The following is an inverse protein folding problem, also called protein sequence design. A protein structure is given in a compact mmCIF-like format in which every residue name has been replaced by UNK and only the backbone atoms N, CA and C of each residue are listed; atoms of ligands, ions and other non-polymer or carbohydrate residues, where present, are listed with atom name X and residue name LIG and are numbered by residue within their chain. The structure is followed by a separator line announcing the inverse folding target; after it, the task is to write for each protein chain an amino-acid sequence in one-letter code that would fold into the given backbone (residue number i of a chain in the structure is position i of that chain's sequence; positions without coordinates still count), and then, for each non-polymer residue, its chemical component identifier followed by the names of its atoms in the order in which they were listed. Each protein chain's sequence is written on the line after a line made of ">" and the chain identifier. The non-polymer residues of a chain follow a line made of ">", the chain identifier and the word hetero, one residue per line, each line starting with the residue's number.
data_IF_731975619550
#
_entry.id   IF_731975619550
#
_cell.length_a   1.000
_cell.length_b   1.000
_cell.length_c   1.000
_cell.angle_alpha   90.00
_cell.angle_beta   90.00
_cell.angle_gamma   90.00
#
_symmetry.space_group_name_H-M   'P 1'
#
loop_
_entity.id
_entity.type
_entity.pdbx_description
1 polymer ?
#
# COMPACT_ATOMS: atom_id res chain seq x y z
N UNK A 1 7.09 9.99 -18.42
CA UNK A 1 6.27 9.75 -16.95
C UNK A 1 6.84 9.24 -15.54
N UNK A 2 6.27 10.19 -15.14
CA UNK A 2 6.83 10.02 -13.50
C UNK A 2 6.12 8.64 -13.10
N UNK A 3 7.06 7.87 -12.87
CA UNK A 3 7.05 6.54 -12.17
C UNK A 3 6.51 6.86 -10.37
N UNK A 4 5.37 6.61 -10.20
CA UNK A 4 4.58 7.34 -8.60
C UNK A 4 5.32 5.63 -7.73
N UNK A 5 6.11 5.34 -6.79
CA UNK A 5 6.26 4.28 -5.94
C UNK A 5 5.70 4.83 -4.40
N UNK A 6 5.64 3.44 -4.23
CA UNK A 6 5.04 3.55 -2.31
C UNK A 6 6.18 2.94 -2.03
N UNK A 7 6.80 3.44 -0.69
CA UNK A 7 8.14 2.89 -0.17
C UNK A 7 6.92 2.14 1.12
N UNK A 8 7.81 0.86 1.71
CA UNK A 8 6.78 0.16 2.55
C UNK A 8 8.35 0.43 3.77
N UNK A 9 8.48 0.09 4.62
CA UNK A 9 9.73 0.19 5.73
C UNK A 9 9.40 -0.21 6.72
N UNK A 10 10.58 -1.01 7.33
CA UNK A 10 10.44 -2.30 8.65
C UNK A 10 11.25 -1.74 9.38
N UNK A 11 10.48 -0.86 10.64
CA UNK A 11 11.29 -0.14 11.67
C UNK A 11 10.07 -0.17 13.03
N UNK A 12 11.13 0.09 14.27
CA UNK A 12 10.43 0.36 15.35
C UNK A 12 9.89 1.69 15.51
N UNK A 13 8.46 1.69 16.62
CA UNK A 13 7.74 2.69 17.09
C UNK A 13 8.55 4.34 17.88
N UNK A 14 9.89 3.55 18.39
CA UNK A 14 10.94 4.48 18.84
C UNK A 14 11.69 5.09 17.51
N UNK A 15 11.99 4.55 16.55
CA UNK A 15 12.89 4.87 15.51
C UNK A 15 11.74 6.01 14.43
N UNK A 16 10.39 5.07 13.81
CA UNK A 16 9.29 6.39 14.05
C UNK A 16 9.39 7.59 14.78
N UNK A 17 9.20 7.63 16.41
CA UNK A 17 8.71 8.92 17.12
C UNK A 17 9.98 9.72 16.80
N UNK A 18 11.05 9.40 16.60
CA UNK A 18 12.45 10.17 16.42
C UNK A 18 12.56 10.92 15.83
N UNK A 19 12.22 10.05 14.24
CA UNK A 19 12.17 10.58 13.26
C UNK A 19 10.64 11.87 12.78
N UNK A 20 10.21 11.36 13.38
CA UNK A 20 8.81 12.46 13.51
C UNK A 20 9.40 13.39 14.31
N UNK A 21 10.34 13.55 15.72
CA UNK A 21 10.56 14.62 16.33
C UNK A 21 11.30 15.61 15.93
N UNK A 22 12.34 15.09 14.68
CA UNK A 22 13.41 15.81 13.76
C UNK A 22 12.46 16.14 12.80
N UNK A 23 11.38 15.67 12.06
CA UNK A 23 10.63 16.34 11.17
C UNK A 23 9.89 17.43 11.88
N UNK A 24 9.47 17.77 12.77
CA UNK A 24 8.91 18.69 13.30
C UNK A 24 9.85 20.06 13.56
N UNK A 25 11.50 19.20 14.10
CA UNK A 25 12.26 20.40 14.72
C UNK A 25 13.06 21.21 12.92
N UNK A 26 12.86 20.46 11.94
CA UNK A 26 12.86 20.82 10.79
C UNK A 26 12.28 21.79 10.69
N UNK A 27 10.70 21.65 10.28
CA UNK A 27 9.96 22.34 10.28
C UNK A 27 9.57 23.81 10.57
N UNK A 28 9.36 23.88 12.49
CA UNK A 28 10.04 25.29 13.08
C UNK A 28 10.96 26.10 12.50
N UNK A 29 11.68 25.33 12.10
CA UNK A 29 13.37 25.83 11.56
C UNK A 29 13.14 26.43 10.05
N UNK A 30 11.72 26.34 9.69
CA UNK A 30 11.75 26.64 7.72
C UNK A 30 12.44 25.51 6.79
N UNK A 31 12.99 24.18 7.56
CA UNK A 31 13.23 23.48 7.12
C UNK A 31 12.40 22.20 6.30
N UNK A 32 11.26 22.35 5.65
CA UNK A 32 10.18 21.15 4.95
C UNK A 32 11.21 20.42 4.02
N UNK A 33 11.53 19.77 3.99
CA UNK A 33 11.98 18.25 2.81
C UNK A 33 10.64 17.91 2.21
N UNK A 34 10.39 16.92 1.87
CA UNK A 34 9.93 16.53 0.53
C UNK A 34 9.06 15.53 1.29
N UNK A 35 7.36 15.60 0.92
CA UNK A 35 6.22 14.48 1.48
C UNK A 35 7.31 13.17 1.89
N UNK A 36 6.99 12.60 2.88
CA UNK A 36 7.25 11.31 2.97
C UNK A 36 6.18 10.22 3.00
N UNK A 37 5.79 9.78 1.56
CA UNK A 37 4.15 8.60 1.86
C UNK A 37 4.83 7.34 1.42
N UNK A 38 4.55 6.60 2.66
CA UNK A 38 4.62 5.04 2.66
C UNK A 38 4.16 4.31 4.29
N UNK A 39 4.01 2.86 4.07
CA UNK A 39 3.61 2.30 5.62
C UNK A 39 5.01 1.87 5.87
N UNK A 40 4.81 2.16 7.29
CA UNK A 40 6.14 1.67 8.36
C UNK A 40 5.32 -0.03 8.66
N UNK A 41 5.86 -0.85 8.72
CA UNK A 41 5.77 -1.75 9.85
C UNK A 41 6.59 -2.42 10.92
N UNK A 42 6.11 -2.83 12.02
CA UNK A 42 7.22 -3.31 13.05
C UNK A 42 8.15 -4.27 12.52
N UNK A 43 7.59 -5.50 12.15
CA UNK A 43 8.54 -6.32 11.59
C UNK A 43 8.33 -6.66 9.92
N UNK A 44 9.55 -7.63 9.59
CA UNK A 44 9.34 -8.65 8.57
C UNK A 44 8.40 -9.29 8.38
N UNK A 45 8.09 -9.80 9.58
CA UNK A 45 6.82 -10.86 9.71
C UNK A 45 5.21 -10.86 8.99
N UNK A 46 5.12 -9.45 9.52
CA UNK A 46 3.98 -8.56 9.37
C UNK A 46 4.32 -7.86 8.16
N UNK A 47 5.25 -7.51 7.47
CA UNK A 47 5.08 -7.17 5.78
C UNK A 47 4.64 -8.48 5.11
N UNK A 48 5.11 -9.94 5.39
CA UNK A 48 4.82 -10.51 5.07
C UNK A 48 3.67 -11.50 4.57
N UNK A 49 3.21 -11.28 5.99
CA UNK A 49 1.47 -11.46 6.27
C UNK A 49 0.91 -10.42 5.32
N UNK A 50 0.98 -9.27 5.31
CA UNK A 50 0.58 -8.48 4.55
C UNK A 50 0.53 -8.75 3.13
N UNK A 51 1.95 -8.78 2.51
CA UNK A 51 2.48 -8.83 1.09
C UNK A 51 2.55 -10.51 0.92
N UNK A 52 1.61 -11.13 1.20
CA UNK A 52 1.91 -12.14 0.21
C UNK A 52 1.94 -12.32 -1.38
N UNK A 53 2.69 -13.38 -1.84
CA UNK A 53 2.82 -13.26 -3.28
C UNK A 53 1.41 -13.45 -4.05
N UNK A 54 0.11 -14.09 -3.22
CA UNK A 54 -0.67 -14.10 -4.14
C UNK A 54 -1.78 -12.44 -3.94
N UNK A 55 -1.38 -11.68 -2.64
CA UNK A 55 -1.78 -10.15 -2.84
C UNK A 55 -0.76 -9.28 -3.83
N UNK A 56 0.25 -9.70 -3.67
CA UNK A 56 1.43 -8.72 -4.94
C UNK A 56 0.81 -9.26 -6.20
N UNK A 57 0.80 -10.31 -6.36
CA UNK A 57 0.23 -10.83 -7.68
C UNK A 57 -1.33 -10.31 -8.11
N UNK A 58 -2.23 -9.83 -6.89
CA UNK A 58 -3.60 -9.45 -7.31
C UNK A 58 -3.27 -7.59 -7.37
N UNK A 59 -2.34 -7.13 -6.13
CA UNK A 59 -1.68 -5.76 -6.92
C UNK A 59 -1.57 -5.60 -8.19
N UNK A 60 -0.38 -6.38 -8.72
CA UNK A 60 -0.05 -6.54 -9.95
C UNK A 60 -1.33 -6.92 -11.42
N UNK A 61 -1.92 -7.59 -10.97
CA UNK A 61 -3.29 -7.52 -12.01
C UNK A 61 -4.39 -6.47 -12.01
N UNK A 62 -4.44 -5.62 -10.58
CA UNK A 62 -5.07 -4.28 -10.51
C UNK A 62 -4.74 -3.53 -11.70
N UNK A 63 -3.55 -3.48 -11.55
CA UNK A 63 -2.33 -2.28 -12.11
C UNK A 63 -2.69 -2.54 -13.57
N UNK A 64 -2.35 -4.03 -14.03
CA UNK A 64 -2.48 -4.39 -15.60
C UNK A 64 -4.01 -4.19 -16.21
N UNK A 65 -4.82 -4.73 -15.50
CA UNK A 65 -6.05 -5.17 -16.44
C UNK A 65 -7.10 -3.88 -15.79
N UNK A 66 -6.74 -2.75 -15.05
CA UNK A 66 -7.67 -1.87 -14.47
C UNK A 66 -9.39 -2.16 -14.30
N UNK A 67 -9.25 -3.23 -13.72
CA UNK A 67 -10.92 -4.17 -13.63
C UNK A 67 -11.64 -3.15 -13.22
N UNK A 68 -12.75 -3.14 -13.69
CA UNK A 68 -14.11 -2.31 -13.34
C UNK A 68 -15.10 -2.57 -12.21
N UNK A 69 -14.55 -3.75 -11.84
CA UNK A 69 -15.22 -4.02 -10.78
C UNK A 69 -14.02 -5.22 -9.52
N UNK A 70 -14.54 -5.56 -8.28
CA UNK A 70 -13.89 -6.61 -7.66
C UNK A 70 -14.13 -7.82 -8.58
N UNK A 71 -15.33 -8.09 -9.00
CA UNK A 71 -16.02 -9.41 -9.42
C UNK A 71 -14.98 -9.63 -11.01
N UNK A 72 -15.17 -8.41 -11.70
CA UNK A 72 -13.97 -8.22 -12.83
C UNK A 72 -12.58 -9.03 -12.83
N UNK A 73 -11.77 -8.51 -11.59
CA UNK A 73 -10.42 -8.87 -11.35
C UNK A 73 -11.11 -10.53 -10.68
N UNK A 74 -11.44 -10.91 -9.99
CA UNK A 74 -11.50 -12.55 -9.52
C UNK A 74 -11.85 -12.85 -10.60
N UNK A 75 -12.11 -13.04 -11.79
CA UNK A 75 -12.68 -13.28 -13.10
C UNK A 75 -11.10 -13.74 -13.98
N UNK A 76 -10.74 -12.06 -13.94
CA UNK A 76 -9.33 -12.08 -14.56
C UNK A 76 -8.20 -13.04 -14.01
N UNK A 77 -8.54 -12.99 -12.47
CA UNK A 77 -7.23 -13.79 -11.92
C UNK A 77 -7.59 -15.54 -11.65
N UNK A 78 -8.53 -15.45 -12.06
CA UNK A 78 -9.14 -16.83 -11.84
C UNK A 78 -9.51 -17.30 -10.46
N UNK A 79 -9.37 -16.14 -9.29
CA UNK A 79 -9.63 -16.76 -8.63
C UNK A 79 -10.95 -16.61 -7.56
N UNK A 80 -11.50 -16.80 -6.52
CA UNK A 80 -12.55 -16.79 -5.83
C UNK A 80 -12.97 -15.58 -5.50
N UNK A 81 -14.26 -15.23 -5.58
CA UNK A 81 -14.64 -13.92 -5.45
C UNK A 81 -14.21 -13.58 -4.20
N UNK A 82 -15.28 -14.26 -2.85
CA UNK A 82 -14.82 -14.16 -1.80
C UNK A 82 -13.67 -13.78 -1.16
N UNK A 83 -12.60 -14.47 -1.32
CA UNK A 83 -11.44 -13.94 -1.37
C UNK A 83 -10.38 -13.35 -2.04
N UNK A 84 -10.53 -12.97 -3.32
CA UNK A 84 -10.46 -11.36 -3.85
C UNK A 84 -11.29 -10.60 -2.95
N UNK A 85 -12.41 -10.23 -2.88
CA UNK A 85 -13.01 -8.86 -1.73
C UNK A 85 -12.37 -8.90 -0.63
N UNK A 86 -11.98 -9.95 0.63
CA UNK A 86 -11.43 -10.06 1.28
C UNK A 86 -9.91 -9.55 1.30
N UNK A 87 -9.34 -10.01 0.44
CA UNK A 87 -8.12 -9.27 -0.16
C UNK A 87 -7.64 -8.01 -0.10
N UNK A 88 -8.53 -7.67 -1.16
CA UNK A 88 -8.93 -6.24 -2.03
C UNK A 88 -9.47 -5.03 -0.49
N UNK A 89 -10.11 -5.86 0.05
CA UNK A 89 -10.47 -4.72 1.66
C UNK A 89 -9.60 -5.22 2.40
N UNK A 90 -8.59 -5.69 2.85
CA UNK A 90 -7.14 -5.56 3.76
C UNK A 90 -6.52 -4.86 2.63
N UNK A 91 -5.93 -4.61 1.69
CA UNK A 91 -5.18 -4.12 0.68
C UNK A 91 -5.31 -3.03 1.11
N UNK A 92 -6.71 -2.02 0.73
CA UNK A 92 -7.82 -0.89 0.61
C UNK A 92 -7.51 -0.28 1.75
N UNK A 93 -7.86 -1.14 3.01
CA UNK A 93 -7.32 -0.58 4.83
C UNK A 93 -5.80 -0.10 4.90
N UNK A 94 -4.84 -0.53 4.19
CA UNK A 94 -3.60 0.11 4.19
C UNK A 94 -3.44 1.00 2.91
N UNK A 95 -4.19 1.38 2.42
CA UNK A 95 -3.99 2.27 1.05
C UNK A 95 -3.21 2.15 0.11
N UNK A 96 -3.06 0.84 -0.32
CA UNK A 96 -2.66 -0.01 -1.01
C UNK A 96 -3.38 -0.30 -1.66
N UNK A 97 -4.53 -0.08 -2.52
CA UNK A 97 -5.42 -0.18 -3.47
C UNK A 97 -6.29 0.68 -2.96
N UNK A 98 -7.10 1.85 -3.87
CA UNK A 98 -7.88 2.74 -3.70
C UNK A 98 -9.40 2.15 -4.17
N UNK A 99 -10.15 2.12 -3.53
CA UNK A 99 -11.41 1.63 -4.34
C UNK A 99 -12.30 2.78 -5.00
N UNK A 100 -12.76 3.30 -6.14
CA UNK A 100 -13.03 4.29 -6.82
C UNK A 100 -14.70 3.47 -6.72
N UNK A 101 -15.46 4.78 -5.98
CA UNK A 101 -17.02 4.10 -6.55
C UNK A 101 -17.81 4.29 -8.28
N UNK A 102 -18.17 3.17 -8.69
CA UNK A 102 -19.04 3.86 -9.81
C UNK A 102 -20.05 4.29 -9.81
N UNK A 103 -20.90 5.25 -11.03
CA UNK A 103 -21.78 5.75 -11.13
C UNK A 103 -23.19 4.97 -11.58
N UNK A 104 -24.10 4.77 -10.20
CA UNK A 104 -25.42 3.90 -10.26
C UNK A 104 -26.16 3.40 -9.05
N UNK A 105 -27.39 2.79 -9.35
CA UNK A 105 -27.98 2.12 -8.06
C UNK A 105 -27.35 1.09 -7.19
N UNK A 106 -26.02 0.20 -8.21
CA UNK A 106 -25.75 -0.97 -7.66
C UNK A 106 -23.93 -0.78 -8.30
N UNK A 107 -23.38 0.02 -7.20
CA UNK A 107 -22.03 0.52 -7.68
C UNK A 107 -20.92 0.06 -6.82
N UNK A 108 -20.58 -1.23 -8.31
CA UNK A 108 -19.59 -1.47 -7.92
C UNK A 108 -18.50 -0.89 -7.81
N UNK A 109 -17.67 -1.53 -6.81
CA UNK A 109 -16.51 -0.61 -6.30
C UNK A 109 -15.23 -1.35 -7.20
N UNK A 110 -14.53 -0.06 -7.77
CA UNK A 110 -13.38 -0.37 -9.10
C UNK A 110 -12.26 -0.22 -7.86
N UNK A 111 -11.56 -1.27 -8.09
CA UNK A 111 -10.37 -1.10 -7.56
C UNK A 111 -9.17 -0.64 -8.29
N UNK A 112 -8.01 0.40 -7.79
CA UNK A 112 -6.86 0.78 -8.37
C UNK A 112 -5.87 1.29 -7.37
N UNK A 113 -4.75 0.51 -8.16
CA UNK A 113 -3.24 0.76 -7.66
C UNK A 113 -2.39 1.97 -8.54
N UNK A 114 -2.25 3.29 -7.59
CA UNK A 114 -1.48 4.12 -8.36
C UNK A 114 -0.52 4.72 -8.52
N UNK A 115 0.57 3.17 -8.19
CA UNK A 115 1.79 3.28 -7.91
C UNK A 115 2.59 2.60 -8.72
N UNK A 116 3.76 2.47 -9.56
CA UNK A 116 4.46 1.39 -10.33
C UNK A 116 5.12 0.54 -9.61
N UNK A 117 5.69 0.83 -8.47
CA UNK A 117 6.83 -0.38 -7.79
C UNK A 117 6.49 0.31 -6.33
N UNK A 118 6.43 -0.98 -5.41
CA UNK A 118 6.61 -0.92 -4.10
C UNK A 118 8.41 -1.03 -4.06
N UNK A 119 8.95 0.03 -3.15
CA UNK A 119 10.07 -0.28 -2.45
C UNK A 119 10.29 -0.33 -1.38
N UNK A 120 10.71 -1.79 -0.92
CA UNK A 120 11.03 -2.18 0.73
C UNK A 120 12.42 -1.87 0.82
N UNK A 121 12.33 -1.40 2.11
CA UNK A 121 13.66 -1.22 3.12
C UNK A 121 14.09 -1.43 4.23
N UNK A 122 14.47 -2.59 4.57
CA UNK A 122 14.54 -3.14 5.98
C UNK A 122 15.60 -2.58 6.71
N UNK A 123 15.66 -2.26 7.94
CA UNK A 123 17.05 -2.13 8.43
C UNK A 123 17.77 -2.73 9.36
N UNK A 124 18.96 -2.88 9.18
CA UNK A 124 19.40 -4.54 9.73
C UNK A 124 20.58 -3.98 10.78
N UNK A 125 20.00 -3.02 11.12
CA UNK A 125 20.07 -2.67 12.55
C UNK A 125 19.09 -2.03 13.64
N UNK A 126 19.40 -2.24 15.07
CA UNK A 126 18.79 -2.18 15.81
C UNK A 126 19.00 -0.20 16.26
N UNK A 127 17.99 0.40 16.48
CA UNK A 127 17.99 1.89 17.30
C UNK A 127 19.08 1.52 18.37
N UNK A 128 20.19 2.07 18.08
CA UNK A 128 21.13 2.15 19.26
C UNK A 128 20.57 3.75 20.69
#
# INVERSE_FOLDING_TARGET
>A
MTRKNITISVRSLTEVLSELASVVRDAQAGKIGPPRIGLTFESIDAVRNVLTPKRLGLLKAIRESRPKSIYALAKATGRQLKNTQADVAMLARLDLVELERGHGKRTALKPRVRYDSIRLNIALHDAR
#
